data_IF_987010255126
#
_entry.id   IF_987010255126
#
_cell.length_a   1.000
_cell.length_b   1.000
_cell.length_c   1.000
_cell.angle_alpha   90.00
_cell.angle_beta   90.00
_cell.angle_gamma   90.00
#
_symmetry.space_group_name_H-M   'P 1'
#
loop_
_entity.id
_entity.type
_entity.pdbx_description
1 polymer ?
#
# COMPACT_ATOMS: atom_id res chain seq x y z
N UNK A 1 7.40 -15.39 4.09
CA UNK A 1 8.43 -15.48 5.22
C UNK A 1 9.81 -16.17 4.61
N UNK A 2 9.55 -17.85 4.14
CA UNK A 2 10.51 -18.74 3.78
C UNK A 2 11.33 -18.58 2.79
N UNK A 3 10.66 -17.99 1.62
CA UNK A 3 11.30 -17.34 0.44
C UNK A 3 12.12 -16.47 0.41
N UNK A 4 11.72 -15.46 1.10
CA UNK A 4 12.38 -13.98 1.29
C UNK A 4 13.95 -14.76 2.17
N UNK A 5 14.54 -15.62 3.38
CA UNK A 5 15.20 -16.18 3.67
C UNK A 5 16.24 -16.65 2.95
N UNK A 6 15.04 -17.24 2.04
CA UNK A 6 15.95 -18.26 1.08
C UNK A 6 16.72 -17.54 0.10
N UNK A 7 16.19 -16.06 -0.20
CA UNK A 7 16.26 -14.98 -1.24
C UNK A 7 17.40 -13.84 -0.48
N UNK A 8 18.00 -14.21 1.03
CA UNK A 8 19.00 -13.73 1.71
C UNK A 8 18.21 -12.74 2.12
N UNK A 9 17.31 -12.81 2.51
CA UNK A 9 16.53 -11.65 4.03
C UNK A 9 16.72 -12.44 5.13
N UNK A 10 16.86 -11.56 6.28
CA UNK A 10 17.20 -11.65 7.53
C UNK A 10 16.39 -11.63 8.42
N UNK A 11 15.67 -12.69 9.17
CA UNK A 11 14.45 -12.31 10.22
C UNK A 11 14.70 -12.46 11.46
N UNK A 12 14.89 -10.75 11.71
CA UNK A 12 15.05 -10.15 12.93
C UNK A 12 14.29 -10.46 14.01
N UNK A 13 13.12 -11.08 13.97
CA UNK A 13 12.00 -11.39 14.70
C UNK A 13 11.26 -12.58 13.84
N UNK A 14 10.75 -13.51 14.34
CA UNK A 14 9.72 -14.20 14.30
C UNK A 14 10.10 -15.56 13.09
N UNK A 15 9.29 -15.20 11.99
CA UNK A 15 9.93 -16.22 10.91
C UNK A 15 9.38 -17.80 10.67
N UNK A 16 8.71 -18.23 12.27
CA UNK A 16 8.26 -19.24 12.45
C UNK A 16 7.02 -19.90 12.11
N UNK A 17 6.32 -20.80 11.89
CA UNK A 17 4.85 -21.71 12.55
C UNK A 17 4.69 -21.46 14.22
N UNK A 18 3.91 -21.01 14.85
CA UNK A 18 3.70 -21.49 15.92
C UNK A 18 3.26 -22.78 15.98
N UNK A 19 3.81 -23.71 16.97
CA UNK A 19 3.30 -25.16 17.14
C UNK A 19 2.27 -24.90 18.13
N UNK A 20 1.13 -25.43 17.74
CA UNK A 20 0.14 -25.72 18.08
C UNK A 20 -0.97 -25.03 17.45
N UNK A 21 -2.43 -26.44 17.67
CA UNK A 21 -3.47 -26.35 16.47
C UNK A 21 -3.74 -24.92 15.80
N UNK A 22 -4.18 -25.24 14.37
CA UNK A 22 -4.66 -23.92 13.61
C UNK A 22 -3.64 -23.64 12.78
N UNK A 23 -3.88 -22.51 12.27
CA UNK A 23 -2.77 -21.52 11.65
C UNK A 23 -2.16 -20.49 11.81
N UNK A 24 -1.34 -20.77 13.07
CA UNK A 24 -0.64 -19.45 13.53
C UNK A 24 1.19 -19.29 13.34
N UNK A 25 1.26 -18.42 12.83
CA UNK A 25 2.55 -17.60 12.62
C UNK A 25 3.02 -16.42 13.72
N UNK A 26 3.67 -16.43 13.78
CA UNK A 26 4.71 -15.37 14.68
C UNK A 26 4.86 -14.16 13.98
N UNK A 27 4.63 -13.28 14.19
CA UNK A 27 5.09 -11.87 13.80
C UNK A 27 6.04 -11.56 13.68
N UNK A 28 6.64 -11.03 11.99
CA UNK A 28 7.67 -11.55 11.44
C UNK A 28 8.26 -10.41 11.03
N UNK A 29 9.71 -9.84 11.15
CA UNK A 29 9.95 -8.89 10.71
C UNK A 29 11.36 -9.32 9.53
N UNK A 30 11.62 -8.95 8.19
CA UNK A 30 12.42 -9.28 7.25
C UNK A 30 13.50 -7.83 7.19
N UNK A 31 14.73 -7.89 8.03
CA UNK A 31 15.82 -7.45 7.69
C UNK A 31 16.26 -7.35 6.20
N UNK A 32 16.76 -6.48 5.38
CA UNK A 32 18.01 -6.80 4.65
C UNK A 32 17.13 -6.78 3.04
N UNK A 33 15.62 -6.59 3.11
CA UNK A 33 15.15 -7.32 1.76
C UNK A 33 15.04 -6.24 0.26
N UNK A 34 15.59 -6.80 -0.61
CA UNK A 34 15.93 -6.14 -1.60
C UNK A 34 14.27 -6.44 -2.49
N UNK A 35 14.68 -5.06 -3.72
CA UNK A 35 13.02 -4.61 -4.34
C UNK A 35 13.37 -6.22 -5.03
N UNK A 36 13.94 -6.58 -5.71
CA UNK A 36 13.25 -7.81 -6.78
C UNK A 36 13.33 -9.42 -5.80
N UNK A 37 13.42 -9.56 -4.02
CA UNK A 37 13.13 -10.41 -3.74
C UNK A 37 11.46 -10.40 -3.78
N UNK A 38 10.62 -12.00 -3.56
CA UNK A 38 9.51 -12.22 -3.74
C UNK A 38 9.02 -11.93 -2.61
N UNK A 39 9.34 -11.30 -1.53
CA UNK A 39 8.55 -11.39 -0.24
C UNK A 39 8.56 -9.13 -0.46
N UNK A 40 8.84 -9.03 -1.21
CA UNK A 40 9.06 -7.29 -1.56
C UNK A 40 8.11 -6.69 -2.57
N UNK A 41 7.77 -8.37 -3.38
CA UNK A 41 7.11 -7.94 -4.49
C UNK A 41 5.27 -8.85 -4.39
N UNK A 42 5.33 -9.95 -3.94
CA UNK A 42 3.87 -10.19 -3.39
C UNK A 42 3.37 -9.86 -2.22
N UNK A 43 2.01 -9.44 -2.51
CA UNK A 43 1.21 -9.33 -1.30
C UNK A 43 1.50 -10.79 -0.22
N UNK A 44 1.95 -10.79 1.16
CA UNK A 44 1.97 -11.91 1.89
C UNK A 44 0.59 -12.04 2.36
N UNK A 45 0.02 -11.55 2.49
CA UNK A 45 -1.44 -11.15 3.72
C UNK A 45 -1.03 -11.88 4.64
N UNK A 46 0.20 -11.75 5.85
CA UNK A 46 -0.16 -12.85 6.92
C UNK A 46 0.78 -11.43 7.66
N UNK A 47 1.66 -11.39 8.73
CA UNK A 47 2.16 -10.88 9.62
C UNK A 47 3.11 -10.74 9.46
N UNK A 48 3.76 -10.56 8.20
CA UNK A 48 5.47 -10.17 7.66
C UNK A 48 5.42 -9.13 7.31
N UNK A 49 6.55 -8.26 7.83
CA UNK A 49 6.78 -7.25 7.61
C UNK A 49 8.43 -6.63 6.84
N UNK A 50 8.71 -6.58 5.39
CA UNK A 50 9.46 -6.38 4.80
C UNK A 50 10.22 -5.28 5.15
N UNK A 51 11.41 -5.29 5.65
CA UNK A 51 12.22 -3.62 5.78
C UNK A 51 13.37 -3.37 4.60
N UNK A 52 13.04 -1.89 3.94
CA UNK A 52 14.29 -2.47 2.57
C UNK A 52 15.17 -1.24 3.07
N UNK A 53 16.25 -0.88 3.07
CA UNK A 53 16.74 0.23 3.62
C UNK A 53 17.12 1.28 2.06
N UNK A 54 16.96 2.70 2.44
CA UNK A 54 17.05 3.34 1.55
C UNK A 54 18.29 4.74 1.82
N UNK A 55 18.98 5.23 0.88
CA UNK A 55 19.79 6.61 1.21
C UNK A 55 19.26 7.80 0.99
N UNK A 56 18.26 7.88 0.56
CA UNK A 56 17.38 9.49 0.15
C UNK A 56 15.89 8.97 0.07
N UNK A 57 15.17 10.02 -0.35
CA UNK A 57 13.93 11.06 -0.40
C UNK A 57 13.13 10.30 -1.43
N UNK A 58 14.29 10.40 -2.83
CA UNK A 58 14.05 9.96 -3.87
C UNK A 58 13.81 8.48 -4.46
N UNK A 59 15.09 7.98 -4.12
CA UNK A 59 14.99 6.29 -3.67
C UNK A 59 13.91 5.77 -3.28
N UNK A 60 13.73 5.92 -1.81
CA UNK A 60 12.63 5.85 -1.21
C UNK A 60 11.08 6.19 -1.66
N UNK A 61 11.03 7.06 -2.63
CA UNK A 61 9.83 7.11 -3.67
C UNK A 61 9.83 6.11 -4.48
N UNK A 62 10.75 6.05 -5.32
CA UNK A 62 11.50 5.11 -6.53
C UNK A 62 10.79 3.29 -5.85
N UNK A 63 11.46 3.38 -4.54
CA UNK A 63 11.51 1.90 -4.24
C UNK A 63 9.42 1.53 -3.82
N UNK A 64 9.07 2.63 -3.09
CA UNK A 64 7.63 2.60 -2.92
C UNK A 64 6.65 2.53 -4.49
N UNK A 65 7.19 2.73 -5.08
CA UNK A 65 6.40 2.99 -6.31
C UNK A 65 6.68 2.05 -6.91
N UNK A 66 7.54 1.05 -7.48
CA UNK A 66 8.90 -0.22 -7.83
C UNK A 66 7.14 -1.39 -7.09
N UNK A 67 5.91 -1.14 -7.42
CA UNK A 67 5.17 -2.67 -7.07
C UNK A 67 4.60 -2.42 -7.89
N UNK A 68 3.31 -3.51 -8.22
CA UNK A 68 2.52 -3.36 -8.78
C UNK A 68 0.99 -3.14 -8.21
N UNK A 69 0.85 -3.24 -7.45
CA UNK A 69 0.22 -2.24 -6.04
C UNK A 69 0.03 -0.91 -5.74
N UNK A 70 -0.95 -0.34 -5.46
CA UNK A 70 -1.56 1.19 -5.05
C UNK A 70 -2.43 1.40 -4.55
N UNK A 71 -2.52 0.82 -3.00
CA UNK A 71 -3.68 0.74 -2.56
C UNK A 71 -3.36 1.60 -1.22
N UNK A 72 -2.44 1.32 -0.61
CA UNK A 72 -2.19 2.75 0.51
C UNK A 72 -0.96 3.07 0.81
N UNK A 73 -0.70 3.83 1.28
CA UNK A 73 1.35 4.33 1.70
C UNK A 73 1.02 5.14 2.59
N UNK A 74 2.17 5.30 3.67
CA UNK A 74 2.37 5.56 4.50
C UNK A 74 3.69 6.76 4.70
N UNK A 75 3.69 8.22 5.31
CA UNK A 75 4.69 8.67 5.23
C UNK A 75 5.13 9.17 6.57
N UNK A 76 6.29 8.79 7.66
CA UNK A 76 6.05 9.42 9.02
C UNK A 76 7.52 10.18 9.05
N UNK A 77 7.30 11.15 9.24
CA UNK A 77 7.97 12.76 8.97
C UNK A 77 7.68 13.75 9.85
N UNK A 78 8.86 14.74 10.49
CA UNK A 78 7.97 16.09 10.95
C UNK A 78 8.43 17.68 10.80
N UNK A 79 9.06 16.90 9.18
CA UNK A 79 9.16 17.88 8.34
C UNK A 79 7.70 17.75 7.19
N UNK A 80 7.28 18.78 7.13
CA UNK A 80 5.93 19.01 6.30
C UNK A 80 6.40 18.94 4.81
N UNK A 81 6.73 19.97 4.66
CA UNK A 81 7.58 19.99 3.19
C UNK A 81 8.44 18.40 2.05
N UNK A 82 8.79 18.02 3.28
CA UNK A 82 9.15 16.22 2.86
C UNK A 82 7.48 15.81 2.81
N UNK A 83 7.21 15.83 3.68
CA UNK A 83 5.75 14.72 4.18
C UNK A 83 4.68 15.33 2.79
N UNK A 84 4.43 16.49 2.42
CA UNK A 84 3.64 16.84 1.22
C UNK A 84 4.15 16.22 -0.14
N UNK A 85 5.92 16.68 -0.51
CA UNK A 85 6.08 16.33 -1.65
C UNK A 85 6.09 14.59 -1.89
N UNK A 86 6.60 14.11 -0.68
CA UNK A 86 6.41 12.64 -1.02
C UNK A 86 5.23 11.90 -1.36
N UNK A 87 4.05 12.80 -0.70
CA UNK A 87 2.82 12.37 -0.41
C UNK A 87 2.74 12.33 -1.87
N UNK A 88 2.45 13.39 -2.61
CA UNK A 88 2.26 13.88 -3.80
C UNK A 88 2.71 12.59 -5.22
N UNK A 89 4.13 12.23 -4.52
CA UNK A 89 4.78 11.50 -5.53
C UNK A 89 4.43 9.95 -5.53
N UNK A 90 3.94 9.42 -4.42
CA UNK A 90 3.66 7.98 -4.52
C UNK A 90 2.07 7.95 -5.03
N UNK A 91 2.34 6.57 -5.56
CA UNK A 91 1.60 5.98 -6.78
C UNK A 91 0.76 5.11 -5.77
N UNK A 92 -0.34 5.73 -4.90
CA UNK A 92 -1.44 4.96 -3.81
C UNK A 92 -2.63 5.97 -4.03
N UNK A 93 -3.61 5.20 -4.02
CA UNK A 93 -5.00 5.64 -3.67
C UNK A 93 -5.16 6.34 -2.35
N UNK A 94 -4.48 5.78 -1.37
CA UNK A 94 -4.35 6.04 0.11
C UNK A 94 -3.11 6.55 0.23
N UNK A 95 -3.20 7.78 0.62
CA UNK A 95 -1.74 8.32 1.49
C UNK A 95 -2.20 9.15 3.20
N UNK A 96 -1.19 8.20 4.02
CA UNK A 96 -1.38 9.21 5.18
C UNK A 96 0.02 9.48 5.69
N UNK A 97 0.38 10.70 6.86
CA UNK A 97 1.13 11.06 6.97
C UNK A 97 1.07 11.04 8.17
N UNK A 98 2.17 10.47 9.02
CA UNK A 98 2.44 10.09 10.98
C UNK A 98 1.02 9.76 11.05
N UNK A 99 0.28 8.96 10.79
CA UNK A 99 -0.81 7.83 11.32
C UNK A 99 -1.15 7.01 10.17
N UNK A 100 -1.37 5.62 10.61
CA UNK A 100 -2.18 4.86 9.50
C UNK A 100 -3.51 4.76 9.60
N UNK A 101 -4.11 4.55 8.59
CA UNK A 101 -5.73 4.41 8.41
C UNK A 101 -6.20 5.48 8.73
N UNK A 102 -6.11 7.05 8.34
CA UNK A 102 -6.92 8.19 8.89
C UNK A 102 -8.02 8.28 7.88
N UNK A 103 -9.03 7.09 7.36
CA UNK A 103 -10.13 7.41 6.83
C UNK A 103 -11.40 8.01 7.36
N UNK A 104 -12.33 8.16 6.29
CA UNK A 104 -13.46 9.01 6.91
C UNK A 104 -14.57 8.58 6.01
N UNK A 105 -15.53 7.93 6.22
CA UNK A 105 -16.89 7.70 4.83
C UNK A 105 -17.38 8.76 4.12
N UNK A 106 -16.65 9.33 4.47
CA UNK A 106 -16.91 11.40 3.29
C UNK A 106 -15.67 11.56 2.36
N UNK A 107 -14.37 10.38 2.37
CA UNK A 107 -12.92 11.01 1.80
C UNK A 107 -13.19 9.31 0.58
N UNK A 108 -12.72 9.57 -0.24
CA UNK A 108 -12.77 8.03 -1.38
C UNK A 108 -11.54 7.06 -1.12
N UNK A 109 -12.06 5.91 -1.01
CA UNK A 109 -11.61 4.86 -0.54
C UNK A 109 -10.99 3.97 -2.20
N UNK A 110 -9.76 4.08 -2.69
CA UNK A 110 -9.55 2.63 -3.49
C UNK A 110 -8.12 2.62 -4.11
N UNK A 111 -7.72 1.93 -5.47
CA UNK A 111 -5.75 1.69 -5.62
C UNK A 111 -6.00 1.96 -6.50
N UNK A 112 -4.96 2.55 -6.96
CA UNK A 112 -3.92 2.84 -8.37
C UNK A 112 -3.75 0.53 -8.91
N UNK A 113 -2.99 0.96 -9.71
CA UNK A 113 -2.48 0.07 -10.45
C UNK A 113 -3.21 -1.30 -10.34
N UNK A 114 -2.71 -2.42 -10.25
CA UNK A 114 -3.62 -4.00 -9.81
C UNK A 114 -4.28 -3.73 -8.22
N UNK A 115 -4.31 -2.82 -7.70
CA UNK A 115 -5.02 -2.55 -6.76
C UNK A 115 -6.52 -1.95 -7.03
N UNK A 116 -7.16 -1.76 -8.29
CA UNK A 116 -7.94 -1.56 -8.57
C UNK A 116 -8.01 0.15 -9.11
N UNK A 117 -8.96 0.17 -10.05
CA UNK A 117 -9.62 1.85 -10.50
C UNK A 117 -10.68 2.51 -10.11
N UNK A 118 -11.56 1.92 -9.23
CA UNK A 118 -12.92 2.41 -8.70
C UNK A 118 -12.69 3.27 -7.04
N UNK A 119 -13.54 3.91 -6.88
CA UNK A 119 -13.43 4.67 -5.84
C UNK A 119 -15.08 3.96 -5.14
N UNK A 120 -14.43 3.68 -3.47
CA UNK A 120 -15.47 3.71 -2.43
C UNK A 120 -15.65 4.60 -1.66
N UNK A 121 -16.90 4.98 -1.11
CA UNK A 121 -16.72 5.97 -0.16
C UNK A 121 -17.26 7.45 -0.80
N UNK A 122 -17.32 8.25 -0.19
CA UNK A 122 -17.43 9.82 -0.55
C UNK A 122 -18.07 10.17 -1.47
N UNK A 123 -18.40 11.24 -2.45
CA UNK A 123 -18.69 11.53 -3.40
C UNK A 123 -18.57 10.48 -4.69
N UNK A 124 -17.43 10.07 -4.61
CA UNK A 124 -17.16 9.00 -6.07
C UNK A 124 -17.58 7.64 -5.80
N UNK A 125 -17.70 7.13 -4.51
CA UNK A 125 -18.38 5.85 -4.28
C UNK A 125 -19.67 6.24 -5.16
N UNK A 126 -20.47 7.18 -4.57
CA UNK A 126 -21.81 6.86 -4.69
C UNK A 126 -22.08 7.58 -6.51
N UNK A 127 -20.94 7.81 -7.10
CA UNK A 127 -21.13 8.13 -8.58
C UNK A 127 -21.07 6.83 -9.27
N UNK A 128 -20.84 6.04 -8.57
CA UNK A 128 -20.28 4.64 -9.45
C UNK A 128 -21.95 3.69 -9.08
N UNK A 129 -22.60 4.33 -8.19
CA UNK A 129 -23.90 3.36 -8.56
C UNK A 129 -25.44 4.13 -9.15
N UNK A 130 -24.79 5.55 -10.23
CA UNK A 130 -25.09 6.07 -10.77
C UNK A 130 -25.42 5.31 -12.77
N UNK A 131 -26.29 6.16 -13.42
CA UNK A 131 -25.82 6.11 -14.89
C UNK A 131 -26.25 7.56 -15.13
N UNK A 132 -25.42 7.89 -15.90
CA UNK A 132 -25.51 9.08 -16.80
C UNK A 132 -25.80 8.98 -18.20
N UNK A 133 -27.19 9.93 -18.13
CA UNK A 133 -27.58 9.77 -19.62
C UNK A 133 -28.04 10.95 -20.11
N UNK A 134 -28.06 11.27 -20.95
CA UNK A 134 -27.85 12.40 -22.15
C UNK A 134 -29.61 12.34 -22.74
N UNK A 135 -30.35 13.44 -22.48
CA UNK A 135 -31.47 13.88 -22.89
C UNK A 135 -31.38 14.69 -24.02
N UNK A 136 -31.62 14.78 -25.56
CA UNK A 136 -31.82 16.40 -26.41
C UNK A 136 -33.08 16.19 -26.92
N UNK A 137 -34.02 17.24 -26.81
CA UNK A 137 -35.32 17.49 -27.19
C UNK A 137 -35.10 18.65 -28.45
N UNK A 138 -35.93 18.32 -29.29
CA UNK A 138 -35.95 19.70 -29.97
C UNK A 138 -36.90 19.26 -30.35
N UNK A 139 -37.72 21.34 -30.27
CA UNK A 139 -39.03 21.48 -30.61
C UNK A 139 -39.68 21.89 -32.10
N UNK A 140 -38.28 21.96 -33.04
CA UNK A 140 -38.55 22.33 -34.03
C UNK A 140 -39.37 21.35 -34.85
#
# INVERSE_FOLDING_TARGET
ARSGIQEGAEAAHGGKRVERDGYFMEPTILNNVKQDMTVAREEIFGPVLSVIEYDDQEEAISIANDTDYGLGAGVFTKDLKKASSTASKLEAGQVYVNKWFTGSHATPFGGYKQSGYSREKGIDGLKSYLQVKNVGISLS
#
